data_IF_848628556572
#
_entry.id   IF_848628556572
#
_cell.length_a   1.000
_cell.length_b   1.000
_cell.length_c   1.000
_cell.angle_alpha   90.00
_cell.angle_beta   90.00
_cell.angle_gamma   90.00
#
_symmetry.space_group_name_H-M   'P 1'
#
loop_
_entity.id
_entity.type
_entity.pdbx_description
1 polymer ?
#
# COMPACT_ATOMS: atom_id res chain seq x y z
N UNK A 1 -0.72 16.26 -39.69
CA UNK A 1 -0.43 17.11 -38.60
C UNK A 1 0.42 17.71 -37.86
N UNK A 2 0.85 18.44 -36.50
CA UNK A 2 1.86 17.91 -35.90
C UNK A 2 1.34 17.03 -34.31
N UNK A 3 0.31 16.52 -34.51
CA UNK A 3 -0.30 15.88 -33.49
C UNK A 3 -1.44 15.03 -34.25
N UNK A 4 -0.93 13.50 -35.17
CA UNK A 4 -1.54 13.22 -36.00
C UNK A 4 -2.74 12.55 -35.37
N UNK A 5 -2.59 11.88 -34.10
CA UNK A 5 -3.37 10.95 -32.95
C UNK A 5 -4.73 11.58 -32.38
N UNK A 6 -3.98 13.33 -32.21
CA UNK A 6 -5.10 14.03 -31.62
C UNK A 6 -5.47 13.39 -30.18
N UNK A 7 -4.58 13.65 -29.26
CA UNK A 7 -4.15 12.89 -27.81
C UNK A 7 -3.42 14.33 -27.04
N UNK A 8 -3.21 15.83 -27.81
CA UNK A 8 -2.73 16.68 -27.24
C UNK A 8 -1.05 16.60 -27.35
N UNK A 9 -0.42 15.74 -27.18
CA UNK A 9 1.23 15.83 -27.52
C UNK A 9 1.50 15.49 -29.03
N UNK A 10 2.71 16.55 -29.18
CA UNK A 10 2.90 16.90 -30.51
C UNK A 10 3.30 15.61 -30.82
N UNK A 11 3.55 15.49 -32.52
CA UNK A 11 4.48 14.41 -33.21
C UNK A 11 5.86 14.24 -33.22
N UNK A 12 6.18 15.00 -32.48
CA UNK A 12 7.68 15.45 -32.53
C UNK A 12 8.30 15.20 -30.61
N UNK A 13 7.00 15.08 -29.95
CA UNK A 13 7.89 14.56 -28.65
C UNK A 13 7.33 13.01 -28.74
N UNK A 14 6.54 12.17 -28.73
CA UNK A 14 5.82 11.13 -29.12
C UNK A 14 7.33 10.43 -29.98
N UNK A 15 7.45 10.76 -30.78
CA UNK A 15 8.47 10.35 -32.12
C UNK A 15 7.65 8.84 -33.17
N UNK A 16 8.53 7.97 -33.86
CA UNK A 16 8.46 7.10 -35.02
C UNK A 16 8.36 5.92 -34.17
N UNK A 17 9.12 5.95 -33.19
CA UNK A 17 9.28 4.66 -32.29
C UNK A 17 8.14 3.69 -32.14
N UNK A 18 7.79 2.47 -32.05
CA UNK A 18 6.68 1.79 -31.25
C UNK A 18 7.27 1.20 -30.02
N UNK A 19 6.80 1.74 -29.10
CA UNK A 19 7.24 0.98 -27.55
C UNK A 19 6.80 -0.08 -27.35
N UNK A 20 5.51 -0.24 -27.12
CA UNK A 20 4.79 -1.40 -26.58
C UNK A 20 5.25 -2.70 -27.81
N UNK A 21 5.21 -2.27 -29.29
CA UNK A 21 5.62 -3.16 -30.26
C UNK A 21 4.61 -3.19 -30.73
N UNK A 22 3.06 -3.50 -31.13
CA UNK A 22 2.10 -3.56 -31.16
C UNK A 22 1.89 -3.14 -32.89
N UNK A 23 2.81 -2.61 -33.31
CA UNK A 23 3.15 -2.10 -34.65
C UNK A 23 2.41 -0.68 -35.31
N UNK A 24 1.66 0.35 -34.18
CA UNK A 24 1.43 1.31 -34.39
C UNK A 24 2.79 1.75 -34.12
N UNK A 25 3.27 3.46 -34.19
CA UNK A 25 4.05 4.03 -34.10
C UNK A 25 3.48 5.19 -32.98
N UNK A 26 4.21 5.61 -31.88
CA UNK A 26 3.87 6.26 -31.14
C UNK A 26 2.54 7.68 -31.45
N UNK A 27 3.56 8.33 -32.33
CA UNK A 27 2.58 9.64 -32.88
C UNK A 27 1.20 9.06 -33.39
N UNK A 28 1.34 7.88 -33.63
CA UNK A 28 -0.39 7.57 -34.03
C UNK A 28 -0.79 6.19 -32.90
N UNK A 29 -0.14 6.10 -31.90
CA UNK A 29 -1.37 5.72 -30.95
C UNK A 29 -1.40 6.86 -30.08
N UNK A 30 -2.61 6.01 -29.54
CA UNK A 30 -3.02 6.34 -28.56
C UNK A 30 -2.97 5.65 -26.73
N UNK A 31 -1.96 4.49 -26.99
CA UNK A 31 -1.70 4.16 -25.67
C UNK A 31 -0.36 3.48 -26.29
N UNK A 32 0.59 4.33 -25.86
CA UNK A 32 2.01 4.09 -26.44
C UNK A 32 2.70 3.24 -26.12
N UNK A 33 2.41 3.02 -24.62
CA UNK A 33 3.21 2.13 -23.96
C UNK A 33 2.53 0.56 -24.02
N UNK A 34 0.86 0.91 -23.67
CA UNK A 34 0.36 -0.73 -23.40
C UNK A 34 -0.26 -1.03 -22.62
N UNK A 35 -0.26 0.20 -21.15
CA UNK A 35 -0.58 -0.13 -20.34
C UNK A 35 -2.45 -0.03 -19.80
N UNK A 36 -2.68 0.61 -20.42
CA UNK A 36 -4.46 0.32 -20.82
C UNK A 36 -4.07 2.09 -20.55
N UNK A 37 -3.60 3.61 -19.85
CA UNK A 37 -4.15 4.44 -19.74
C UNK A 37 -3.28 5.44 -20.98
N UNK A 38 -4.37 6.27 -21.82
CA UNK A 38 -4.26 6.84 -22.61
C UNK A 38 -3.40 7.63 -22.82
N UNK A 39 -2.33 8.30 -23.35
CA UNK A 39 -1.36 8.73 -23.52
C UNK A 39 -1.85 10.52 -23.17
N UNK A 40 -3.10 10.66 -23.57
CA UNK A 40 -3.64 11.89 -23.56
C UNK A 40 -4.28 11.93 -21.86
N UNK A 41 -4.05 11.23 -20.76
CA UNK A 41 -4.35 11.40 -19.76
C UNK A 41 -2.88 11.62 -18.83
N UNK A 42 -2.09 10.47 -19.35
CA UNK A 42 -0.47 10.25 -18.71
C UNK A 42 -0.05 11.70 -18.83
N UNK A 43 0.07 12.13 -20.11
CA UNK A 43 1.00 13.35 -20.87
C UNK A 43 2.46 13.17 -21.29
N UNK A 44 3.24 14.34 -21.31
CA UNK A 44 4.47 14.00 -21.64
C UNK A 44 5.64 14.72 -20.76
N UNK A 45 4.71 14.81 -19.10
CA UNK A 45 5.64 15.42 -18.63
C UNK A 45 6.48 13.87 -17.83
N UNK A 46 7.62 13.82 -16.56
CA UNK A 46 8.50 13.12 -16.55
C UNK A 46 8.58 12.96 -15.08
N UNK A 47 7.66 11.98 -14.33
CA UNK A 47 7.24 12.15 -12.68
C UNK A 47 8.41 11.68 -12.15
N UNK A 48 8.85 10.74 -12.19
CA UNK A 48 10.03 10.12 -11.80
C UNK A 48 11.58 10.62 -12.00
N UNK A 49 11.59 11.23 -12.89
CA UNK A 49 12.96 11.78 -13.60
C UNK A 49 13.61 10.85 -13.92
N UNK A 50 13.57 9.75 -14.75
CA UNK A 50 14.25 8.95 -14.98
C UNK A 50 14.06 8.87 -16.65
N UNK A 51 13.99 9.92 -17.30
CA UNK A 51 13.80 10.61 -18.81
C UNK A 51 12.92 9.71 -20.12
N UNK A 52 12.06 8.87 -19.26
CA UNK A 52 11.01 8.52 -20.04
C UNK A 52 9.73 8.75 -19.74
N UNK A 53 9.28 9.79 -20.34
CA UNK A 53 8.16 10.22 -20.55
C UNK A 53 6.90 9.93 -20.21
N UNK A 54 6.11 9.91 -19.31
CA UNK A 54 5.02 8.91 -18.51
C UNK A 54 4.01 8.56 -19.05
N UNK A 55 3.56 8.61 -20.66
CA UNK A 55 3.06 8.12 -21.75
C UNK A 55 3.84 6.96 -22.49
N UNK A 56 5.14 6.68 -22.12
CA UNK A 56 6.21 5.70 -22.82
C UNK A 56 6.69 5.04 -21.86
N UNK A 57 6.25 5.10 -20.40
CA UNK A 57 6.38 4.81 -18.80
C UNK A 57 5.84 3.53 -18.53
N UNK A 58 6.48 2.68 -17.81
CA UNK A 58 5.30 1.17 -17.34
C UNK A 58 4.75 1.55 -16.32
N UNK A 59 5.57 2.58 -15.50
CA UNK A 59 5.84 3.12 -13.73
C UNK A 59 6.27 4.00 -13.34
N UNK A 60 5.57 5.16 -13.81
CA UNK A 60 5.34 6.82 -13.92
C UNK A 60 5.60 7.30 -12.94
N UNK A 61 5.32 6.90 -11.56
CA UNK A 61 6.22 7.53 -10.68
C UNK A 61 7.16 6.71 -9.99
N UNK A 62 7.56 5.93 -10.28
CA UNK A 62 8.56 4.72 -10.09
C UNK A 62 8.43 4.20 -9.03
N UNK A 63 7.28 3.57 -7.91
CA UNK A 63 7.33 3.27 -6.73
C UNK A 63 7.47 1.54 -6.63
N UNK A 64 7.18 1.16 -8.02
CA UNK A 64 7.70 -0.28 -7.92
C UNK A 64 6.30 -1.17 -8.51
N UNK A 65 4.96 -0.10 -7.97
CA UNK A 65 3.79 -0.91 -8.99
C UNK A 65 3.48 -0.28 -10.31
N UNK A 66 3.14 -1.12 -11.57
CA UNK A 66 2.88 -0.65 -12.77
C UNK A 66 1.95 0.00 -13.13
N UNK A 67 1.72 0.83 -13.73
CA UNK A 67 0.70 1.83 -13.91
C UNK A 67 -0.85 1.28 -14.74
N UNK A 68 -0.23 0.73 -15.20
CA UNK A 68 -1.48 -0.93 -15.74
C UNK A 68 -2.26 -1.30 -14.40
N UNK A 69 -1.56 -1.15 -13.34
CA UNK A 69 -2.12 -2.03 -11.96
C UNK A 69 -2.75 -1.14 -10.94
N UNK A 70 -2.32 0.25 -10.82
CA UNK A 70 -2.58 1.39 -10.38
C UNK A 70 -3.52 2.52 -11.06
N UNK A 71 -3.73 2.26 -12.42
CA UNK A 71 -4.85 2.46 -13.34
C UNK A 71 -4.89 4.70 -13.13
N UNK A 72 -5.40 5.01 -14.18
CA UNK A 72 -6.10 6.43 -13.82
C UNK A 72 -6.91 7.66 -12.77
N UNK A 73 -7.45 6.24 -11.71
CA UNK A 73 -8.39 6.84 -10.66
C UNK A 73 -7.72 7.43 -9.72
N UNK A 74 -8.48 8.49 -8.55
CA UNK A 74 -7.79 9.29 -7.87
C UNK A 74 -8.25 9.17 -6.87
N UNK A 75 -7.92 7.69 -5.99
CA UNK A 75 -8.65 6.99 -4.99
C UNK A 75 -8.97 8.13 -3.82
N UNK A 76 -7.68 8.89 -3.07
CA UNK A 76 -8.22 10.23 -2.10
C UNK A 76 -8.80 10.95 -1.99
N UNK A 77 -8.52 11.62 -4.17
CA UNK A 77 -8.96 12.95 -3.90
C UNK A 77 -8.42 14.07 -4.16
N UNK A 78 -6.79 13.57 -4.02
CA UNK A 78 -6.05 14.93 -3.64
C UNK A 78 -6.09 15.97 -5.06
N UNK A 79 -6.20 15.06 -6.70
CA UNK A 79 -6.04 15.30 -8.06
C UNK A 79 -5.18 14.89 -8.54
N UNK A 80 -4.27 14.00 -8.03
CA UNK A 80 -3.22 13.30 -8.44
C UNK A 80 -3.65 11.86 -8.58
N UNK A 81 -3.49 11.27 -9.90
CA UNK A 81 -4.04 9.74 -10.35
C UNK A 81 -3.01 9.05 -9.74
N UNK A 82 -3.76 7.48 -9.54
CA UNK A 82 -2.69 6.77 -8.80
C UNK A 82 -1.10 6.54 -9.32
N UNK A 83 -1.56 6.20 -10.95
CA UNK A 83 -0.24 6.03 -11.68
C UNK A 83 0.61 7.07 -11.66
N UNK A 84 0.63 8.04 -10.71
CA UNK A 84 1.44 9.58 -10.71
C UNK A 84 1.05 9.47 -9.06
N UNK A 85 0.73 9.16 -8.31
CA UNK A 85 0.74 9.08 -6.81
C UNK A 85 1.16 8.37 -5.87
N UNK A 86 2.61 8.88 -5.19
CA UNK A 86 3.28 7.65 -4.19
C UNK A 86 2.67 7.43 -2.83
N UNK A 87 1.37 7.70 -2.42
CA UNK A 87 0.89 8.10 -1.84
C UNK A 87 -1.08 7.66 -2.15
N UNK A 88 -1.59 6.32 -2.75
CA UNK A 88 -2.54 6.51 -3.60
C UNK A 88 -3.58 6.70 -2.91
N UNK A 89 -3.64 5.90 -1.48
CA UNK A 89 -4.88 6.07 -0.96
C UNK A 89 -5.13 7.24 0.56
N UNK A 90 -3.79 7.81 0.82
CA UNK A 90 -3.69 9.21 1.32
C UNK A 90 -3.69 8.67 3.03
N UNK A 91 -3.34 7.60 3.41
CA UNK A 91 -3.39 7.36 5.02
C UNK A 91 -2.03 7.64 5.19
N UNK A 92 -1.14 7.61 4.86
CA UNK A 92 0.26 8.37 4.74
C UNK A 92 1.60 6.73 5.05
N UNK A 93 1.45 6.15 4.44
CA UNK A 93 2.48 5.02 4.10
C UNK A 93 2.54 4.89 2.68
N UNK A 94 3.89 4.87 1.85
CA UNK A 94 3.56 4.87 0.72
C UNK A 94 3.40 3.52 -0.22
N UNK A 95 2.82 4.04 -0.95
CA UNK A 95 2.70 2.41 -2.27
C UNK A 95 3.61 1.85 -2.53
N UNK A 96 4.72 2.01 -2.47
CA UNK A 96 5.89 1.28 -2.54
C UNK A 96 6.34 0.59 -1.63
N UNK A 97 5.81 0.73 -0.20
CA UNK A 97 5.97 -0.10 1.00
C UNK A 97 4.81 -0.62 1.41
N UNK A 98 3.36 -0.80 0.62
CA UNK A 98 2.05 -1.75 0.83
C UNK A 98 1.94 -2.28 -0.20
N UNK A 99 2.52 -2.38 -1.63
CA UNK A 99 2.29 -2.99 -2.95
C UNK A 99 1.04 -3.13 -3.32
N UNK A 100 1.11 -3.65 -4.25
CA UNK A 100 -0.10 -4.43 -5.05
C UNK A 100 -0.48 -5.16 -4.41
N UNK A 101 -0.16 -6.16 -3.20
CA UNK A 101 -0.97 -7.10 -2.76
C UNK A 101 -2.44 -6.77 -2.43
N UNK A 102 -3.17 -7.64 -1.82
CA UNK A 102 -4.82 -7.72 -0.79
C UNK A 102 -4.77 -8.77 0.13
N UNK A 103 -4.37 -8.26 0.87
CA UNK A 103 -4.15 -8.74 2.13
C UNK A 103 -5.15 -9.52 2.98
N UNK A 104 -6.53 -9.05 2.87
CA UNK A 104 -7.78 -9.42 3.82
C UNK A 104 -8.05 -10.00 2.01
N UNK A 105 -7.91 -10.02 1.11
CA UNK A 105 -8.63 -10.83 -0.05
C UNK A 105 -10.21 -9.98 -0.59
N UNK A 106 -10.26 -8.54 -0.01
CA UNK A 106 -11.68 -8.15 -0.39
C UNK A 106 -11.48 -7.72 -2.17
N UNK A 107 -10.61 -7.47 -2.28
CA UNK A 107 -9.92 -7.42 -3.92
C UNK A 107 -9.70 -5.74 -4.17
N UNK A 108 -9.70 -4.94 -3.05
CA UNK A 108 -8.90 -3.93 -3.03
C UNK A 108 -7.77 -4.23 -3.02
N UNK A 109 -6.72 -3.53 -4.15
CA UNK A 109 -5.45 -3.81 -3.27
C UNK A 109 -4.65 -2.65 -2.34
N UNK A 110 -3.60 -3.52 -1.33
CA UNK A 110 -3.03 -2.93 -0.27
C UNK A 110 -2.81 -1.07 -0.58
N UNK A 111 -1.96 -0.76 -1.84
CA UNK A 111 -1.72 0.44 -1.65
C UNK A 111 -3.29 1.42 -2.40
N UNK A 112 -3.95 1.04 -2.06
CA UNK A 112 -5.75 1.62 -2.40
C UNK A 112 -6.31 1.37 -0.88
N UNK A 113 -6.02 0.83 0.06
CA UNK A 113 -6.98 0.44 1.11
C UNK A 113 -6.40 0.19 2.57
N UNK A 114 -7.77 1.21 2.88
CA UNK A 114 -7.40 1.94 3.95
C UNK A 114 -7.75 0.92 5.59
N UNK A 115 -7.49 -0.18 5.18
CA UNK A 115 -7.98 -1.25 6.10
C UNK A 115 -7.06 -2.42 5.72
N UNK A 116 -5.84 -2.77 5.19
CA UNK A 116 -5.42 -3.72 4.34
C UNK A 116 -5.39 -5.28 5.14
N UNK A 117 -5.29 -5.19 5.64
CA UNK A 117 -5.33 -6.64 6.80
C UNK A 117 -7.14 -7.06 7.21
N UNK A 118 -8.23 -5.80 6.69
CA UNK A 118 -9.84 -6.00 7.39
C UNK A 118 -9.54 -5.94 8.90
N UNK A 119 -8.50 -6.44 9.49
CA UNK A 119 -9.09 -6.56 11.16
C UNK A 119 -10.29 -5.57 11.96
N UNK A 120 -10.14 -3.42 11.10
CA UNK A 120 -10.95 -2.64 10.98
C UNK A 120 -10.21 -1.28 12.33
N UNK A 121 -8.95 -1.98 12.30
CA UNK A 121 -7.74 -0.50 13.05
C UNK A 121 -7.20 0.06 11.28
N UNK A 122 -7.26 1.30 11.17
CA UNK A 122 -6.98 1.53 9.67
C UNK A 122 -5.45 1.88 9.61
N UNK A 123 -4.91 1.43 8.84
CA UNK A 123 -3.52 1.23 8.37
C UNK A 123 -2.52 2.43 9.15
N UNK A 124 -3.30 3.57 8.62
CA UNK A 124 -2.43 5.28 9.03
C UNK A 124 -2.25 4.97 11.00
N UNK A 125 -3.33 4.48 11.46
CA UNK A 125 -2.99 3.87 13.40
C UNK A 125 -2.26 3.05 13.32
N UNK A 126 -1.65 1.99 12.47
CA UNK A 126 -1.17 1.02 13.02
C UNK A 126 0.51 1.42 12.22
N UNK A 127 0.76 2.02 11.33
CA UNK A 127 1.69 2.69 10.54
C UNK A 127 2.84 3.39 11.59
N UNK A 128 2.00 4.24 12.63
CA UNK A 128 2.35 4.92 13.83
C UNK A 128 2.47 4.29 15.16
N UNK A 129 2.17 2.52 15.18
CA UNK A 129 1.97 2.44 16.68
C UNK A 129 3.52 2.44 17.16
N UNK A 130 3.60 2.54 18.65
CA UNK A 130 4.92 2.89 19.50
C UNK A 130 4.96 1.63 20.16
N UNK A 131 5.36 0.69 20.30
CA UNK A 131 5.19 -0.72 21.26
C UNK A 131 5.82 -0.86 22.17
N UNK A 132 6.44 0.23 22.64
CA UNK A 132 7.66 0.39 23.63
C UNK A 132 7.64 1.93 24.37
N UNK A 133 6.88 2.58 24.25
CA UNK A 133 6.72 3.71 24.29
C UNK A 133 8.39 4.85 24.23
N UNK A 134 8.74 4.63 23.46
CA UNK A 134 10.09 5.20 22.79
C UNK A 134 10.03 6.45 22.02
N UNK A 135 9.19 6.74 22.17
CA UNK A 135 8.38 8.16 20.81
C UNK A 135 8.95 7.41 19.58
N UNK A 136 9.07 6.28 19.18
CA UNK A 136 9.65 5.80 17.72
C UNK A 136 8.57 4.35 17.23
N UNK A 137 7.90 4.88 16.26
CA UNK A 137 7.10 3.82 15.64
C UNK A 137 7.71 2.67 15.60
N UNK A 138 6.98 1.36 15.59
CA UNK A 138 6.94 0.49 15.55
C UNK A 138 6.29 -0.28 14.36
N UNK A 139 6.98 -0.27 12.72
CA UNK A 139 6.22 -1.14 12.18
C UNK A 139 5.92 -2.48 12.02
N UNK A 140 6.36 -2.72 12.63
CA UNK A 140 6.97 -4.64 12.80
C UNK A 140 7.10 -4.70 14.41
N UNK A 141 5.44 -5.47 15.13
CA UNK A 141 5.90 -5.09 16.81
C UNK A 141 6.48 -6.54 17.10
N UNK A 142 6.11 -7.61 16.84
CA UNK A 142 6.54 -8.98 16.99
C UNK A 142 7.50 -9.05 15.97
N UNK A 143 8.10 -8.69 15.46
CA UNK A 143 9.35 -9.04 14.36
C UNK A 143 9.65 -10.08 13.57
N UNK A 144 8.39 -10.59 12.91
CA UNK A 144 8.14 -11.56 12.41
C UNK A 144 8.32 -11.56 10.44
N UNK A 145 8.42 -9.96 10.08
CA UNK A 145 8.65 -9.47 9.31
C UNK A 145 7.36 -9.15 8.24
N UNK A 146 6.22 -9.18 8.70
CA UNK A 146 4.65 -8.66 8.32
C UNK A 146 4.53 -7.27 9.06
N UNK A 147 4.48 -5.82 8.28
CA UNK A 147 4.30 -5.25 8.82
C UNK A 147 2.43 -4.93 9.47
N UNK A 148 2.65 -4.16 10.82
CA UNK A 148 1.40 -4.33 11.71
C UNK A 148 0.08 -3.80 10.18
N UNK A 149 0.16 -3.21 9.67
CA UNK A 149 -0.97 -2.79 8.67
C UNK A 149 -1.37 -3.63 7.95
N UNK A 150 -0.62 -5.07 7.67
CA UNK A 150 -0.88 -6.44 6.80
C UNK A 150 -0.72 -7.25 8.29
N UNK A 151 -0.76 -7.40 9.14
CA UNK A 151 -1.04 -8.13 9.89
C UNK A 151 -2.00 -8.60 11.12
N UNK A 152 -2.76 -10.05 11.60
CA UNK A 152 -4.10 -9.66 12.16
C UNK A 152 -3.52 -10.05 13.71
N UNK A 153 -2.68 -10.30 13.92
CA UNK A 153 -1.67 -10.38 15.34
C UNK A 153 -0.50 -10.09 15.60
N UNK A 154 -0.56 -8.59 15.22
CA UNK A 154 0.62 -7.63 15.61
C UNK A 154 1.87 -7.71 16.44
N UNK A 155 0.73 -7.74 17.84
CA UNK A 155 2.09 -8.12 18.91
C UNK A 155 2.44 -9.65 19.17
N UNK A 156 1.92 -11.12 18.22
CA UNK A 156 1.85 -12.10 18.19
C UNK A 156 1.94 -12.74 19.34
N UNK A 157 1.14 -12.42 20.55
CA UNK A 157 0.35 -12.74 21.44
C UNK A 157 -0.47 -13.77 21.36
N UNK A 158 -1.33 -13.93 20.11
CA UNK A 158 -2.39 -15.50 19.45
C UNK A 158 -3.87 -14.51 19.93
N UNK A 159 -3.77 -13.48 20.30
CA UNK A 159 -5.41 -12.52 19.98
C UNK A 159 -5.44 -11.68 18.88
N UNK A 160 -6.20 -12.12 17.87
CA UNK A 160 -6.22 -11.65 16.93
C UNK A 160 -6.35 -9.67 17.36
N UNK A 161 -5.95 -8.81 16.31
CA UNK A 161 -6.28 -7.26 16.88
C UNK A 161 -7.60 -6.57 16.98
N UNK A 162 -8.26 -7.13 15.71
CA UNK A 162 -9.75 -7.21 15.53
C UNK A 162 -10.67 -7.11 16.44
N UNK A 163 -10.04 -8.38 17.68
CA UNK A 163 -10.56 -8.69 18.74
C UNK A 163 -9.79 -7.87 19.99
N UNK A 164 -8.92 -7.13 20.04
CA UNK A 164 -8.20 -6.48 21.08
C UNK A 164 -8.57 -5.14 21.03
N UNK A 165 -7.94 -4.38 19.42
CA UNK A 165 -8.40 -3.26 19.40
C UNK A 165 -7.63 -2.01 19.37
N UNK A 166 -8.37 -0.68 19.39
CA UNK A 166 -7.26 0.01 19.98
C UNK A 166 -7.23 0.77 21.21
N UNK A 167 -7.80 -0.27 22.26
CA UNK A 167 -7.90 -0.02 23.82
C UNK A 167 -6.42 -0.12 24.34
N UNK A 168 -6.33 0.53 25.65
CA UNK A 168 -5.43 0.13 26.86
C UNK A 168 -5.78 -0.54 27.58
N UNK A 169 -5.91 -1.31 28.04
CA UNK A 169 -6.20 -2.25 29.02
C UNK A 169 -5.31 -1.95 30.34
N UNK A 170 -4.22 -2.48 30.55
CA UNK A 170 -3.59 -1.53 31.37
C UNK A 170 -2.92 -0.86 32.29
N UNK A 171 -3.19 0.30 30.80
CA UNK A 171 -2.80 2.11 31.31
C UNK A 171 -1.22 1.94 31.05
N UNK A 172 -0.84 1.35 30.74
CA UNK A 172 0.73 1.92 30.27
C UNK A 172 1.29 2.90 29.28
N UNK A 173 -0.12 2.34 27.74
CA UNK A 173 0.01 3.77 27.06
C UNK A 173 -0.05 2.91 25.48
N UNK A 174 0.44 1.60 25.67
CA UNK A 174 0.45 1.07 24.12
C UNK A 174 -1.02 0.60 24.26
N UNK A 175 -1.45 0.52 22.86
CA UNK A 175 -2.92 -0.06 22.82
C UNK A 175 -2.49 -1.32 22.45
N UNK A 176 -4.01 -2.36 22.79
CA UNK A 176 -3.60 -3.57 23.25
C UNK A 176 -3.18 -4.46 21.88
N UNK A 177 -3.42 -3.80 20.32
CA UNK A 177 -3.24 -4.84 19.47
C UNK A 177 -1.73 -4.93 19.10
N UNK A 178 -0.96 -3.87 20.14
CA UNK A 178 0.69 -4.10 20.12
C UNK A 178 1.34 -4.22 21.04
N UNK A 179 0.22 -4.71 22.02
CA UNK A 179 0.79 -4.95 23.34
C UNK A 179 0.29 -6.40 24.36
N UNK A 180 1.85 -7.08 23.99
CA UNK A 180 1.54 -8.61 24.33
C UNK A 180 1.23 -9.16 25.61
N UNK A 181 1.49 -8.15 26.64
CA UNK A 181 0.50 -8.07 27.90
C UNK A 181 -0.83 -7.88 28.07
N UNK A 182 -1.56 -6.91 27.21
CA UNK A 182 -2.42 -6.14 27.55
C UNK A 182 -3.71 -8.01 27.52
N UNK A 183 -3.85 -8.47 26.97
CA UNK A 183 -4.43 -10.15 26.52
C UNK A 183 -4.15 -11.00 27.45
N UNK A 184 -4.66 -11.61 29.03
CA UNK A 184 -4.66 -12.11 30.05
C UNK A 184 -3.97 -13.79 29.81
N UNK A 185 -2.66 -13.44 28.69
CA UNK A 185 -1.72 -14.72 29.59
C UNK A 185 -1.18 -14.80 31.03
N UNK A 186 -1.64 -14.01 31.72
CA UNK A 186 -1.20 -14.17 33.05
C UNK A 186 -2.91 -15.22 34.31
N UNK A 187 -3.44 -16.18 33.00
CA UNK A 187 -4.32 -17.19 33.45
C UNK A 187 -3.28 -18.24 33.83
N UNK A 188 -2.63 -18.32 34.97
CA UNK A 188 -2.42 -19.35 35.74
C UNK A 188 -2.21 -21.02 35.39
N UNK A 189 -0.94 -21.29 35.04
CA UNK A 189 -1.15 -22.44 34.86
C UNK A 189 -1.39 -22.97 36.19
N UNK A 190 -2.64 -23.51 36.27
CA UNK A 190 -2.49 -23.73 37.72
C UNK A 190 -2.11 -25.84 37.91
N UNK A 191 -1.14 -25.78 37.89
CA UNK A 191 -0.93 -26.92 38.04
C UNK A 191 -1.18 -27.88 38.86
N UNK A 192 -2.25 -28.90 38.71
CA UNK A 192 -2.97 -29.25 39.74
C UNK A 192 -1.92 -30.33 39.60
N UNK A 193 -1.40 -30.27 40.90
CA UNK A 193 -0.79 -31.41 41.68
C UNK A 193 -1.27 -32.33 42.43
N UNK A 194 -1.71 -33.78 42.18
CA UNK A 194 -2.41 -34.74 42.14
C UNK A 194 -2.32 -34.67 43.91
N UNK A 195 -3.03 -34.63 45.22
CA UNK A 195 -2.45 -34.97 45.90
C UNK A 195 -2.33 -36.06 46.27
N UNK A 196 -1.34 -36.71 46.20
CA UNK A 196 -1.25 -38.31 47.16
C UNK A 196 -0.82 -37.97 48.34
N UNK A 197 -2.48 -38.52 49.01
CA UNK A 197 -2.75 -38.60 50.48
C UNK A 197 -1.86 -39.95 50.75
N UNK A 198 -1.04 -39.90 51.66
CA UNK A 198 -0.81 -42.09 52.32
C UNK A 198 -1.41 -41.55 53.57
#
# INVERSE_FOLDING_TARGET
DLDSDGDTIPDAVEGADDADGDGTPNFLDLDSDGDTIPDAVEGADDADGDGTPNFLDLDSDGDGIPDAVEGADDADGDGTPNFLDLDSDGDGIPDADEGAGDADHDGVPNFLDLDSDGDGIPDAVEATGDADNDDIPDPDADGDGIPNYLDLDSDGDGILDQDEGTGDSDHDGIPNYLDPDSGAASTAYRVFLPLVSR
#
